data_IF_453214056346
#
_entry.id   IF_453214056346
#
_cell.length_a   1.000
_cell.length_b   1.000
_cell.length_c   1.000
_cell.angle_alpha   90.00
_cell.angle_beta   90.00
_cell.angle_gamma   90.00
#
_symmetry.space_group_name_H-M   'P 1'
#
loop_
_entity.id
_entity.type
_entity.pdbx_description
1 polymer ?
#
# COMPACT_ATOMS: atom_id res chain seq x y z
N UNK A 1 41.64 -12.64 2.61
CA UNK A 1 41.22 -11.74 4.03
C UNK A 1 40.74 -10.85 2.69
N UNK A 2 38.97 -10.04 2.76
CA UNK A 2 38.14 -9.18 1.87
C UNK A 2 39.09 -7.93 1.39
N UNK A 3 39.38 -7.17 0.30
CA UNK A 3 40.22 -6.24 0.12
C UNK A 3 39.06 -4.94 0.87
N UNK A 4 39.89 -3.71 1.20
CA UNK A 4 38.94 -2.61 1.19
C UNK A 4 37.96 -1.95 -0.02
N UNK A 5 38.71 -2.41 -1.32
CA UNK A 5 37.96 -2.18 -2.52
C UNK A 5 36.48 -2.97 -2.90
N UNK A 6 37.09 -4.24 -2.02
CA UNK A 6 35.90 -5.21 -2.31
C UNK A 6 34.54 -4.69 -1.20
N UNK A 7 34.90 -4.72 -0.16
CA UNK A 7 34.12 -3.70 0.77
C UNK A 7 32.85 -2.86 0.34
N UNK A 8 33.98 -1.73 0.15
CA UNK A 8 33.35 -0.68 -0.78
C UNK A 8 32.28 -1.02 -1.90
N UNK A 9 32.77 -2.12 -2.79
CA UNK A 9 31.57 -2.15 -3.65
C UNK A 9 30.72 -2.97 -3.24
N UNK A 10 30.77 -4.13 -2.68
CA UNK A 10 29.33 -4.29 -1.62
C UNK A 10 28.89 -3.18 -0.95
N UNK A 11 29.07 -2.50 -0.33
CA UNK A 11 29.10 -1.56 0.13
C UNK A 11 27.77 -0.64 -0.87
N UNK A 12 28.28 -0.37 -1.76
CA UNK A 12 27.51 0.49 -3.01
C UNK A 12 26.69 0.12 -3.49
N UNK A 13 26.46 -1.58 -3.87
CA UNK A 13 25.88 -2.67 -4.31
C UNK A 13 24.64 -2.54 -3.40
N UNK A 14 24.86 -2.66 -1.72
CA UNK A 14 23.78 -2.46 -1.20
C UNK A 14 22.85 -1.04 -0.92
N UNK A 15 23.92 -0.36 -0.82
CA UNK A 15 23.06 1.33 -1.57
C UNK A 15 21.74 1.17 -2.23
N UNK A 16 22.33 0.77 -3.77
CA UNK A 16 21.58 1.09 -4.72
C UNK A 16 20.62 -0.21 -4.19
N UNK A 17 20.49 -1.08 -3.84
CA UNK A 17 19.58 -2.20 -3.76
C UNK A 17 18.51 -1.27 -2.57
N UNK A 18 19.00 -0.60 -1.90
CA UNK A 18 17.99 -0.07 -0.84
C UNK A 18 17.60 0.89 -1.36
N UNK A 19 18.08 1.83 -2.03
CA UNK A 19 17.42 3.08 -2.77
C UNK A 19 16.23 2.63 -3.34
N UNK A 20 15.98 1.83 -4.13
CA UNK A 20 15.12 0.80 -5.18
C UNK A 20 13.77 0.67 -3.98
N UNK A 21 14.26 -0.48 -3.10
CA UNK A 21 13.30 -0.73 -1.93
C UNK A 21 12.59 0.20 -0.97
N UNK A 22 13.61 0.95 -0.93
CA UNK A 22 12.68 2.73 -0.08
C UNK A 22 11.79 2.91 -0.63
N UNK A 23 12.15 3.28 -2.54
CA UNK A 23 11.60 4.05 -3.49
C UNK A 23 9.99 3.43 -3.72
N UNK A 24 10.11 1.77 -3.52
CA UNK A 24 8.86 1.27 -3.65
C UNK A 24 8.21 0.79 -2.43
N UNK A 25 8.87 1.36 -0.89
CA UNK A 25 8.34 1.14 -0.12
C UNK A 25 7.21 2.41 -0.15
N UNK A 26 7.77 3.26 -0.42
CA UNK A 26 7.63 5.06 -0.69
C UNK A 26 5.99 5.49 -1.41
N UNK A 27 6.42 4.42 -2.72
CA UNK A 27 5.24 4.10 -3.33
C UNK A 27 4.13 3.65 -2.58
N UNK A 28 4.36 2.72 -2.52
CA UNK A 28 3.11 1.49 -1.60
C UNK A 28 2.44 2.06 -0.13
N UNK A 29 3.15 2.81 0.30
CA UNK A 29 2.63 4.04 1.51
C UNK A 29 2.03 5.11 1.19
N UNK A 30 2.71 5.32 -0.20
CA UNK A 30 1.95 7.27 -1.17
C UNK A 30 0.41 7.20 -0.53
N UNK A 31 -0.15 8.11 -0.30
CA UNK A 31 -1.19 8.92 -0.81
C UNK A 31 -1.51 8.86 -1.94
N UNK A 32 -0.39 8.96 -3.45
CA UNK A 32 -1.14 8.68 -4.36
C UNK A 32 -1.52 7.68 -5.18
N UNK A 33 -0.78 6.53 -4.39
CA UNK A 33 -1.38 5.44 -4.57
C UNK A 33 -2.56 5.46 -4.29
N UNK A 34 -3.20 5.36 -2.77
CA UNK A 34 -4.24 5.04 -2.18
C UNK A 34 -5.01 6.24 -2.93
N UNK A 35 -5.16 7.14 -3.80
CA UNK A 35 -6.17 7.92 -4.10
C UNK A 35 -6.34 7.59 -5.54
N UNK A 36 -5.33 6.87 -6.00
CA UNK A 36 -5.79 6.37 -7.82
C UNK A 36 -6.41 5.19 -7.80
N UNK A 37 -6.16 4.46 -6.42
CA UNK A 37 -6.73 2.99 -5.77
C UNK A 37 -9.03 3.46 -5.84
N UNK A 38 -8.45 4.71 -5.04
CA UNK A 38 -9.70 4.60 -4.81
C UNK A 38 -10.77 5.19 -5.79
N UNK A 39 -10.39 5.96 -6.48
CA UNK A 39 -10.45 6.76 -7.91
C UNK A 39 -11.45 5.38 -8.70
N UNK A 40 -10.13 4.15 -9.00
CA UNK A 40 -10.10 3.46 -10.01
C UNK A 40 -11.84 2.14 -9.27
N UNK A 41 -11.74 2.16 -8.11
CA UNK A 41 -12.90 1.36 -7.23
C UNK A 41 -14.14 2.02 -7.27
N UNK A 42 -14.00 3.31 -7.18
CA UNK A 42 -15.11 3.90 -7.12
C UNK A 42 -15.82 4.12 -8.91
N UNK A 43 -14.98 4.14 -9.33
CA UNK A 43 -15.25 4.22 -11.07
C UNK A 43 -15.86 2.60 -11.34
N UNK A 44 -15.47 1.62 -11.04
CA UNK A 44 -15.60 0.12 -11.30
C UNK A 44 -17.14 -0.31 -10.38
N UNK A 45 -17.18 0.31 -9.65
CA UNK A 45 -18.31 -0.35 -8.48
C UNK A 45 -19.06 0.94 -9.40
N UNK A 46 -19.12 2.28 -9.48
CA UNK A 46 -20.39 2.94 -10.13
C UNK A 46 -20.99 2.09 -11.32
N UNK A 47 -20.05 1.35 -12.55
CA UNK A 47 -20.41 0.91 -13.20
C UNK A 47 -20.85 -0.48 -13.06
N UNK A 48 -20.44 -1.33 -12.06
CA UNK A 48 -21.84 -2.65 -11.86
C UNK A 48 -22.60 -1.96 -10.96
N UNK A 49 -23.36 -1.29 -10.46
CA UNK A 49 -24.12 -0.86 -9.94
C UNK A 49 -25.25 -0.32 -10.95
N UNK A 50 -24.46 0.65 -11.84
CA UNK A 50 -25.08 0.81 -13.90
C UNK A 50 -25.84 -0.54 -14.18
N UNK A 51 -24.77 -1.42 -14.20
CA UNK A 51 -25.00 -2.54 -15.28
C UNK A 51 -25.99 -3.74 -14.01
N UNK A 52 -25.98 -3.74 -13.35
CA UNK A 52 -27.01 -4.36 -12.08
C UNK A 52 -28.23 -3.74 -11.90
N UNK A 53 -28.85 -2.45 -12.61
CA UNK A 53 -29.53 -1.98 -12.26
C UNK A 53 -30.26 -1.36 -10.72
N UNK A 54 -29.27 -1.45 -9.68
CA UNK A 54 -29.29 -1.25 -8.47
C UNK A 54 -29.45 0.64 -8.62
N UNK A 55 -30.38 0.80 -7.00
CA UNK A 55 -30.45 2.14 -6.62
C UNK A 55 -29.28 3.45 -6.35
N UNK A 56 -29.74 4.63 -6.44
CA UNK A 56 -28.08 5.37 -6.50
C UNK A 56 -26.66 5.05 -6.54
N UNK A 57 -26.05 4.37 -7.24
CA UNK A 57 -25.10 4.04 -7.76
C UNK A 57 -23.87 4.72 -7.55
N UNK A 58 -24.60 6.33 -7.75
CA UNK A 58 -23.13 7.50 -7.49
C UNK A 58 -22.96 7.42 -6.20
N UNK A 59 -24.00 7.03 -5.15
CA UNK A 59 -23.95 7.65 -3.75
C UNK A 59 -23.61 6.04 -2.82
N UNK A 60 -23.99 4.46 -3.41
CA UNK A 60 -23.50 3.76 -2.90
C UNK A 60 -22.31 3.29 -3.32
N UNK A 61 -21.92 3.23 -4.36
CA UNK A 61 -20.45 3.48 -4.84
C UNK A 61 -19.21 3.91 -3.64
N UNK A 62 -19.71 5.21 -2.90
CA UNK A 62 -18.87 5.79 -1.98
C UNK A 62 -18.48 4.57 -0.90
N UNK A 63 -19.53 3.99 -0.68
CA UNK A 63 -19.22 2.72 0.49
C UNK A 63 -17.73 2.25 0.18
N UNK A 64 -17.99 1.45 -0.36
CA UNK A 64 -16.83 0.39 -0.38
C UNK A 64 -15.64 1.08 -1.06
N UNK A 65 -15.23 2.22 -1.64
CA UNK A 65 -14.13 3.20 -1.69
C UNK A 65 -13.54 3.68 -0.32
N UNK A 66 -14.85 3.85 0.53
CA UNK A 66 -14.67 4.67 1.59
C UNK A 66 -14.00 3.56 2.59
N UNK A 67 -14.49 2.23 2.47
CA UNK A 67 -13.92 1.05 3.34
C UNK A 67 -12.61 0.35 3.01
N UNK A 68 -12.27 0.61 1.63
CA UNK A 68 -10.87 0.58 0.76
C UNK A 68 -9.73 1.61 1.58
N UNK A 69 -10.08 2.27 1.72
CA UNK A 69 -9.37 3.48 2.51
C UNK A 69 -9.39 3.07 3.60
N UNK A 70 -9.79 3.14 4.56
CA UNK A 70 -10.25 2.95 5.84
C UNK A 70 -9.44 1.83 6.22
N UNK A 71 -9.34 0.58 5.18
CA UNK A 71 -8.40 -0.66 5.62
C UNK A 71 -6.97 -0.42 5.73
N UNK A 72 -6.61 0.64 4.19
CA UNK A 72 -5.11 0.78 4.52
C UNK A 72 -4.76 1.80 5.48
N UNK A 73 -5.59 2.71 5.97
CA UNK A 73 -5.66 3.08 7.46
C UNK A 73 -5.09 2.19 8.53
N UNK A 74 -5.94 1.11 8.86
CA UNK A 74 -5.95 0.19 9.81
C UNK A 74 -5.02 -0.74 9.72
N UNK A 75 -4.56 -1.52 8.43
CA UNK A 75 -4.71 -2.71 8.69
C UNK A 75 -2.67 -2.58 9.16
N UNK A 76 -2.55 -1.29 9.43
CA UNK A 76 -0.65 -1.04 9.90
C UNK A 76 -0.69 -1.01 10.86
N UNK A 77 -2.22 -0.27 11.59
CA UNK A 77 -1.94 -0.23 13.25
C UNK A 77 -1.93 -1.98 13.55
N UNK A 78 -2.97 -2.54 12.71
CA UNK A 78 -3.24 -4.17 13.44
C UNK A 78 -1.90 -5.36 13.32
N UNK A 79 -0.87 -4.74 11.86
CA UNK A 79 -0.08 -5.34 11.97
C UNK A 79 0.97 -5.15 13.32
N UNK A 80 1.09 -3.59 13.14
CA UNK A 80 2.20 -3.04 14.76
C UNK A 80 1.61 -3.90 16.45
N UNK A 81 0.02 -4.01 16.65
CA UNK A 81 -0.18 -4.47 17.18
C UNK A 81 -0.24 -5.74 17.54
N UNK A 82 -0.36 -6.85 16.50
CA UNK A 82 0.11 -8.22 16.18
C UNK A 82 1.72 -8.71 16.66
N UNK A 83 2.51 -7.98 15.88
CA UNK A 83 4.09 -7.88 16.20
C UNK A 83 4.43 -7.87 17.37
N UNK A 84 4.08 -6.70 18.37
CA UNK A 84 4.22 -6.58 19.93
C UNK A 84 4.14 -7.60 20.71
N UNK A 85 2.54 -7.91 20.30
CA UNK A 85 2.73 -9.08 21.22
C UNK A 85 2.88 -10.61 20.92
N UNK A 86 3.29 -11.04 19.54
CA UNK A 86 4.13 -12.35 19.32
C UNK A 86 5.28 -12.54 19.63
N UNK A 87 5.77 -10.83 19.62
CA UNK A 87 7.54 -11.16 19.71
C UNK A 87 7.95 -11.10 21.50
N UNK A 88 6.91 -10.95 22.15
CA UNK A 88 6.43 -11.49 23.69
C UNK A 88 6.98 -13.09 24.19
N UNK A 89 7.96 -13.11 24.09
CA UNK A 89 8.56 -14.55 24.33
C UNK A 89 9.85 -13.44 25.46
#
# INVERSE_FOLDING_TARGET
>A
MTSIEELKKEIEEIKARNFRVEADKAWETSWTRRFIILLLTYIVIVIFFFVAKLPDPFANAVVPSAAFVLSTLTVPLFRKWWLKNIHKK
#
